data_IF_990309769096
#
_entry.id   IF_990309769096
#
_cell.length_a   1.000
_cell.length_b   1.000
_cell.length_c   1.000
_cell.angle_alpha   90.00
_cell.angle_beta   90.00
_cell.angle_gamma   90.00
#
_symmetry.space_group_name_H-M   'P 1'
#
loop_
_entity.id
_entity.type
_entity.pdbx_description
1 polymer ?
#
# COMPACT_ATOMS: atom_id res chain seq x y z
N UNK A 1 7.74 -9.96 17.79
CA UNK A 1 7.44 -10.80 17.20
C UNK A 1 7.93 -11.06 15.81
N UNK A 2 8.46 -11.68 15.39
CA UNK A 2 8.86 -11.67 14.18
C UNK A 2 7.71 -11.65 13.09
N UNK A 3 7.23 -10.60 12.15
CA UNK A 3 6.13 -10.74 11.21
C UNK A 3 6.41 -11.41 10.20
N UNK A 4 5.99 -12.94 9.62
CA UNK A 4 6.34 -13.73 8.82
C UNK A 4 5.94 -12.90 7.29
N UNK A 5 7.01 -12.29 6.78
CA UNK A 5 6.24 -11.73 5.49
C UNK A 5 5.76 -12.37 4.54
N UNK A 6 5.75 -13.52 4.53
CA UNK A 6 5.11 -14.79 4.20
C UNK A 6 3.56 -14.98 4.14
N UNK A 7 3.59 -14.50 5.63
CA UNK A 7 1.95 -15.11 5.91
C UNK A 7 1.10 -14.17 5.68
N UNK A 8 1.83 -12.43 5.86
CA UNK A 8 1.03 -11.44 5.11
C UNK A 8 0.87 -11.09 3.35
N UNK A 9 1.82 -11.56 3.02
CA UNK A 9 1.55 -11.53 1.72
C UNK A 9 0.70 -12.51 1.31
N UNK A 10 0.39 -13.29 1.26
CA UNK A 10 -0.43 -14.56 1.56
C UNK A 10 -2.02 -13.98 1.91
N UNK A 11 -1.78 -13.62 3.00
CA UNK A 11 -3.59 -13.10 3.33
C UNK A 11 -3.95 -12.21 2.64
N UNK A 12 -2.69 -11.51 2.03
CA UNK A 12 -3.45 -10.41 1.15
C UNK A 12 -3.72 -10.75 -0.50
N UNK A 13 -3.01 -12.03 -0.71
CA UNK A 13 -3.23 -12.59 -1.69
C UNK A 13 -4.67 -13.36 -2.16
N UNK A 14 -5.07 -14.09 -0.66
CA UNK A 14 -6.34 -14.90 -0.57
C UNK A 14 -7.38 -14.21 -0.49
N UNK A 15 -7.41 -12.33 0.32
CA UNK A 15 -8.10 -12.12 0.18
C UNK A 15 -8.96 -11.50 -1.03
N UNK A 16 -8.08 -10.96 -1.55
CA UNK A 16 -7.75 -10.29 -3.33
C UNK A 16 -8.50 -11.64 -4.34
N UNK A 17 -8.08 -12.24 -4.04
CA UNK A 17 -8.77 -13.97 -4.42
C UNK A 17 -9.94 -14.29 -5.00
N UNK A 18 -10.36 -14.46 -3.22
CA UNK A 18 -12.07 -14.43 -2.33
C UNK A 18 -12.45 -13.51 -3.30
N UNK A 19 -12.27 -11.99 -2.84
CA UNK A 19 -13.13 -10.61 -3.14
C UNK A 19 -13.51 -10.84 -4.75
N UNK A 20 -12.32 -11.05 -5.93
CA UNK A 20 -12.13 -10.87 -6.66
C UNK A 20 -13.35 -11.85 -7.25
N UNK A 21 -12.76 -13.19 -6.69
CA UNK A 21 -14.13 -14.64 -7.44
C UNK A 21 -15.46 -14.24 -6.95
N UNK A 22 -15.82 -13.66 -5.66
CA UNK A 22 -17.15 -13.27 -5.00
C UNK A 22 -18.00 -12.44 -5.94
N UNK A 23 -16.92 -11.34 -6.18
CA UNK A 23 -17.41 -10.15 -7.20
C UNK A 23 -17.65 -10.64 -8.33
N UNK A 24 -16.91 -11.88 -9.30
CA UNK A 24 -17.06 -12.46 -10.41
C UNK A 24 -18.51 -13.12 -10.45
N UNK A 25 -18.53 -13.76 -9.20
CA UNK A 25 -19.58 -14.61 -9.14
C UNK A 25 -20.92 -13.78 -9.67
N UNK A 26 -21.24 -13.19 -8.90
CA UNK A 26 -22.38 -12.43 -8.63
C UNK A 26 -22.65 -11.24 -9.93
N UNK A 27 -21.47 -10.83 -10.23
CA UNK A 27 -22.22 -10.20 -11.77
C UNK A 27 -21.69 -10.72 -13.16
N UNK A 28 -21.38 -12.33 -12.79
CA UNK A 28 -21.50 -13.04 -14.01
C UNK A 28 -20.97 -12.83 -14.70
N UNK A 29 -19.82 -12.26 -14.83
CA UNK A 29 -18.42 -11.38 -15.33
C UNK A 29 -17.48 -12.61 -15.39
N UNK A 30 -17.22 -13.79 -14.72
CA UNK A 30 -16.13 -14.60 -14.56
C UNK A 30 -16.52 -15.41 -16.15
N UNK A 31 -15.59 -15.17 -17.38
CA UNK A 31 -15.27 -15.33 -18.78
C UNK A 31 -14.15 -16.63 -18.30
N UNK A 32 -14.66 -17.82 -18.62
CA UNK A 32 -13.57 -18.84 -18.83
C UNK A 32 -13.32 -19.28 -20.03
N UNK A 33 -13.77 -18.61 -21.01
CA UNK A 33 -13.23 -18.96 -22.26
C UNK A 33 -12.48 -18.20 -22.85
N UNK A 34 -11.16 -17.95 -22.16
CA UNK A 34 -10.17 -17.69 -22.49
C UNK A 34 -8.57 -18.99 -23.57
N UNK A 35 -8.61 -17.88 -24.51
CA UNK A 35 -7.53 -18.53 -25.07
C UNK A 35 -6.67 -19.32 -24.31
N UNK A 36 -5.42 -20.62 -24.62
CA UNK A 36 -4.37 -20.91 -23.87
C UNK A 36 -3.50 -19.39 -23.66
N UNK A 37 -3.29 -18.73 -24.96
CA UNK A 37 -2.22 -17.91 -24.91
C UNK A 37 -2.59 -16.69 -23.34
N UNK A 38 -3.95 -16.49 -23.40
CA UNK A 38 -4.57 -15.67 -22.51
C UNK A 38 -4.64 -16.01 -21.14
N UNK A 39 -4.72 -17.58 -20.79
CA UNK A 39 -4.54 -18.17 -19.57
C UNK A 39 -2.77 -17.86 -19.38
N UNK A 40 -2.43 -18.24 -20.10
CA UNK A 40 -0.52 -18.09 -19.39
C UNK A 40 -0.62 -16.66 -19.47
N UNK A 41 -0.69 -15.61 -19.97
CA UNK A 41 -0.58 -14.08 -19.47
C UNK A 41 -1.37 -13.97 -18.35
N UNK A 42 -2.61 -14.43 -17.73
CA UNK A 42 -3.10 -14.30 -16.43
C UNK A 42 -2.08 -14.73 -15.54
N UNK A 43 -1.73 -15.93 -15.87
CA UNK A 43 -0.57 -17.11 -15.07
C UNK A 43 0.51 -16.02 -14.49
N UNK A 44 1.18 -15.97 -15.36
CA UNK A 44 2.28 -14.89 -15.50
C UNK A 44 2.19 -13.41 -14.96
N UNK A 45 0.90 -12.84 -14.98
CA UNK A 45 0.82 -11.42 -14.14
C UNK A 45 0.42 -11.65 -13.21
N UNK A 46 0.12 -13.22 -12.29
CA UNK A 46 -0.58 -13.90 -10.76
C UNK A 46 1.09 -13.52 -10.35
N UNK A 47 1.72 -14.34 -11.04
CA UNK A 47 2.94 -14.89 -10.71
C UNK A 47 4.26 -13.70 -9.98
N UNK A 48 3.99 -12.70 -11.15
CA UNK A 48 4.80 -11.62 -11.50
C UNK A 48 4.41 -10.51 -10.20
N UNK A 49 3.16 -10.12 -10.22
CA UNK A 49 2.59 -9.41 -8.88
C UNK A 49 2.67 -10.08 -7.46
N UNK A 50 2.85 -11.32 -7.29
CA UNK A 50 2.75 -12.38 -6.24
C UNK A 50 4.57 -12.14 -5.63
N UNK A 51 5.28 -12.29 -6.72
CA UNK A 51 6.86 -11.97 -6.64
C UNK A 51 6.89 -10.65 -6.11
N UNK A 52 6.39 -9.13 -6.92
CA UNK A 52 6.53 -7.95 -6.44
C UNK A 52 6.38 -7.75 -5.41
N UNK A 53 4.95 -8.20 -3.90
CA UNK A 53 4.52 -8.31 -3.41
C UNK A 53 5.18 -8.91 -2.12
N UNK A 54 5.77 -9.81 -2.29
CA UNK A 54 6.95 -10.42 -1.53
C UNK A 54 7.59 -9.50 -1.22
N UNK A 55 8.83 -8.99 -2.48
CA UNK A 55 9.89 -8.69 -2.70
C UNK A 55 9.56 -7.02 -1.83
N UNK A 56 8.50 -6.35 -1.94
CA UNK A 56 7.96 -5.37 -1.27
C UNK A 56 8.15 -5.55 -0.01
N UNK A 57 7.43 -6.15 0.51
CA UNK A 57 7.10 -6.69 2.07
C UNK A 57 8.33 -7.06 2.84
N UNK A 58 9.20 -7.26 1.91
CA UNK A 58 10.60 -7.61 2.32
C UNK A 58 11.03 -6.52 2.35
N UNK A 59 11.48 -6.07 1.50
CA UNK A 59 11.80 -4.36 1.27
C UNK A 59 11.47 -3.50 2.79
N UNK A 60 10.41 -3.68 2.95
CA UNK A 60 9.31 -2.57 3.87
C UNK A 60 10.18 -3.23 5.43
N UNK A 61 10.23 -4.18 5.92
CA UNK A 61 11.54 -4.54 6.84
C UNK A 61 12.39 -4.22 6.77
N UNK A 62 13.34 -3.49 5.86
CA UNK A 62 14.66 -2.96 5.22
C UNK A 62 14.74 -1.64 5.34
N UNK A 63 14.04 -1.19 5.22
CA UNK A 63 13.79 0.54 4.68
C UNK A 63 13.05 0.98 5.80
N UNK A 64 11.61 0.49 6.29
CA UNK A 64 10.87 1.18 6.88
C UNK A 64 10.06 1.27 6.55
N UNK A 65 8.51 1.37 6.77
CA UNK A 65 7.39 2.04 6.39
C UNK A 65 6.92 3.19 5.95
N UNK A 66 7.84 4.31 6.10
CA UNK A 66 7.43 5.91 5.76
C UNK A 66 8.31 5.50 4.37
N UNK A 67 9.73 4.75 4.21
CA UNK A 67 10.04 5.25 2.54
C UNK A 67 9.23 4.46 1.88
N UNK A 68 8.83 3.12 2.34
CA UNK A 68 8.11 2.10 1.37
C UNK A 68 6.27 2.86 1.12
N UNK A 69 6.05 4.17 2.16
CA UNK A 69 4.82 4.72 2.01
C UNK A 69 5.17 5.95 0.95
N UNK A 70 6.56 6.42 0.82
CA UNK A 70 6.50 7.39 -0.50
C UNK A 70 6.90 6.33 -2.03
N UNK A 71 6.94 5.05 -1.74
CA UNK A 71 7.12 4.45 -3.08
C UNK A 71 6.03 4.06 -3.47
N UNK A 72 4.85 3.79 -2.64
CA UNK A 72 3.46 3.64 -3.24
C UNK A 72 2.42 4.89 -3.74
N UNK A 73 3.39 6.13 -3.45
CA UNK A 73 3.22 7.19 -3.50
C UNK A 73 3.45 7.52 -5.62
N UNK A 74 4.60 6.72 -5.45
CA UNK A 74 5.32 7.32 -6.89
C UNK A 74 4.69 6.29 -8.02
N UNK A 75 4.32 5.03 -7.14
CA UNK A 75 3.97 3.67 -8.05
C UNK A 75 2.70 4.23 -9.05
N UNK A 76 1.86 4.61 -8.94
CA UNK A 76 0.84 5.54 -10.00
C UNK A 76 0.78 5.93 -10.90
N UNK A 77 2.24 7.31 -10.44
CA UNK A 77 2.71 7.89 -11.46
C UNK A 77 3.56 7.13 -12.80
N UNK A 78 4.31 6.25 -12.19
CA UNK A 78 5.04 5.19 -13.15
C UNK A 78 4.48 4.05 -13.69
N UNK A 79 2.68 4.13 -13.34
CA UNK A 79 1.92 3.29 -13.57
C UNK A 79 1.16 4.16 -14.93
N UNK A 80 0.89 5.29 -14.78
CA UNK A 80 0.63 6.17 -15.81
C UNK A 80 1.93 6.41 -16.94
N UNK A 81 2.79 6.68 -16.44
CA UNK A 81 3.87 6.46 -17.45
C UNK A 81 4.07 5.76 -17.92
N UNK A 82 4.05 4.49 -17.87
CA UNK A 82 4.09 2.76 -18.69
C UNK A 82 3.03 2.95 -19.34
N UNK A 83 1.63 2.90 -18.84
CA UNK A 83 0.28 3.23 -19.68
C UNK A 83 0.61 3.96 -21.02
N UNK A 84 0.66 5.17 -20.68
CA UNK A 84 1.19 6.09 -22.22
C UNK A 84 2.22 5.53 -23.02
N UNK A 85 3.29 5.20 -22.99
CA UNK A 85 4.30 4.43 -23.20
C UNK A 85 3.58 3.07 -24.02
N UNK A 86 3.16 2.09 -23.40
CA UNK A 86 2.92 0.53 -23.99
C UNK A 86 1.36 0.80 -24.40
N UNK A 87 0.39 1.61 -24.65
CA UNK A 87 -0.52 1.38 -24.98
C UNK A 87 -0.86 1.77 -26.46
N UNK A 88 -0.11 2.93 -27.24
CA UNK A 88 0.04 2.99 -28.20
C UNK A 88 -1.10 3.35 -29.31
N UNK A 89 -1.80 3.58 -28.16
CA UNK A 89 -3.50 3.65 -29.21
C UNK A 89 -3.98 5.43 -28.77
N UNK A 90 -4.88 5.67 -29.35
CA UNK A 90 -5.60 7.30 -29.33
C UNK A 90 -6.47 6.85 -27.71
N UNK A 91 -6.03 7.48 -26.78
CA UNK A 91 -6.17 7.95 -25.48
C UNK A 91 -8.02 8.60 -25.63
N UNK A 92 -8.84 7.77 -25.55
CA UNK A 92 -10.12 8.58 -24.86
C UNK A 92 -9.81 10.19 -24.33
N UNK A 93 -10.68 10.90 -24.73
CA UNK A 93 -10.81 12.62 -23.75
C UNK A 93 -11.00 11.89 -22.30
N UNK A 94 -11.87 10.85 -22.10
CA UNK A 94 -11.57 10.34 -20.67
C UNK A 94 -10.53 9.65 -19.77
N UNK A 95 -10.00 8.88 -20.25
CA UNK A 95 -8.91 7.69 -19.80
C UNK A 95 -7.49 9.53 -19.55
N UNK A 96 -7.91 10.36 -20.16
CA UNK A 96 -6.63 11.69 -20.23
C UNK A 96 -6.89 12.42 -19.04
N UNK A 97 -8.72 12.39 -19.07
CA UNK A 97 -8.99 13.29 -17.90
C UNK A 97 -8.77 12.70 -16.38
N UNK A 98 -9.24 10.92 -16.63
CA UNK A 98 -8.53 10.17 -15.33
C UNK A 98 -7.03 9.96 -14.74
N UNK A 99 -6.29 9.95 -15.90
CA UNK A 99 -4.86 10.18 -16.01
C UNK A 99 -4.57 11.31 -15.22
N UNK A 100 -4.98 12.34 -15.65
CA UNK A 100 -4.79 14.06 -15.13
C UNK A 100 -5.09 13.68 -13.75
N UNK A 101 -6.24 13.00 -13.00
CA UNK A 101 -6.91 13.47 -11.94
C UNK A 101 -6.09 13.23 -10.80
N UNK A 102 -5.52 11.69 -11.36
CA UNK A 102 -4.25 10.76 -11.00
C UNK A 102 -3.62 11.17 -10.54
N UNK A 103 -2.67 11.89 -11.65
CA UNK A 103 -1.56 12.55 -11.39
C UNK A 103 -1.72 13.90 -10.22
N UNK A 104 -2.60 14.58 -10.35
CA UNK A 104 -2.75 15.58 -9.38
C UNK A 104 -3.03 15.20 -8.26
N UNK A 105 -3.87 14.35 -7.57
CA UNK A 105 -4.13 13.54 -6.44
C UNK A 105 -2.55 12.94 -6.00
N UNK A 106 -1.67 12.40 -7.06
CA UNK A 106 -0.43 11.84 -6.69
C UNK A 106 0.29 13.00 -5.95
N UNK A 107 0.57 14.17 -6.86
CA UNK A 107 1.23 15.42 -6.42
C UNK A 107 0.82 15.79 -5.17
N UNK A 108 -0.83 15.66 -4.65
CA UNK A 108 -1.29 16.72 -3.90
C UNK A 108 -0.52 15.71 -2.54
N UNK A 109 -0.72 14.48 -2.39
CA UNK A 109 -0.48 13.80 -1.47
C UNK A 109 1.09 13.49 -1.07
N UNK A 110 2.35 13.60 -2.16
CA UNK A 110 3.30 13.54 -1.96
C UNK A 110 3.86 15.34 -1.34
N UNK A 111 3.27 16.39 -1.82
CA UNK A 111 3.40 17.81 -1.16
C UNK A 111 2.67 18.21 0.33
N UNK A 112 1.71 17.12 0.41
CA UNK A 112 0.87 17.49 1.56
C UNK A 112 1.65 16.66 2.66
N UNK A 113 3.16 16.45 2.94
CA UNK A 113 4.01 15.38 3.91
C UNK A 113 4.49 16.75 4.19
N UNK A 114 3.71 17.59 5.49
CA UNK A 114 4.55 18.35 6.86
C UNK A 114 3.73 17.56 7.74
N UNK A 115 3.75 16.35 7.73
CA UNK A 115 3.53 15.94 9.93
C UNK A 115 4.49 14.65 10.22
N UNK A 116 5.40 15.57 11.01
CA UNK A 116 6.07 14.90 11.17
C UNK A 116 5.59 13.98 12.56
N UNK A 117 5.81 12.55 12.51
CA UNK A 117 5.41 11.65 13.38
C UNK A 117 6.31 11.56 14.98
N UNK A 118 6.91 12.50 14.30
CA UNK A 118 8.15 12.70 15.77
C UNK A 118 7.96 13.28 16.91
N UNK A 119 6.73 14.55 16.52
CA UNK A 119 6.15 15.64 17.46
C UNK A 119 5.27 14.59 18.06
N UNK A 120 4.69 13.59 17.99
CA UNK A 120 3.31 12.50 18.61
C UNK A 120 4.34 11.78 19.37
N UNK A 121 5.58 11.17 19.42
CA UNK A 121 5.96 10.50 20.06
C UNK A 121 6.96 11.08 21.41
N UNK A 122 7.47 12.61 20.91
CA UNK A 122 8.13 13.71 22.04
C UNK A 122 6.90 14.08 22.87
N UNK A 123 5.96 14.09 22.25
CA UNK A 123 4.21 14.45 23.03
C UNK A 123 4.15 13.54 24.60
N UNK A 124 4.31 12.49 23.73
CA UNK A 124 3.40 11.07 24.71
C UNK A 124 5.04 10.74 26.11
N UNK A 125 6.15 10.90 25.61
CA UNK A 125 7.10 10.47 26.55
C UNK A 125 7.03 11.67 27.32
N UNK A 126 7.25 13.23 27.38
CA UNK A 126 7.09 14.22 28.34
C UNK A 126 5.88 13.89 29.34
N UNK A 127 4.54 13.45 29.15
CA UNK A 127 3.68 13.38 29.31
C UNK A 127 3.47 12.21 30.56
N UNK A 128 4.39 11.19 30.09
CA UNK A 128 4.44 9.80 31.24
C UNK A 128 5.80 10.31 32.04
N UNK A 129 6.40 10.95 31.75
CA UNK A 129 7.83 11.34 32.45
C UNK A 129 6.90 11.86 33.32
N UNK A 130 6.21 12.97 33.37
CA UNK A 130 5.53 14.04 34.24
C UNK A 130 4.93 13.12 35.32
N UNK A 131 3.90 12.01 35.00
CA UNK A 131 3.08 11.36 35.71
C UNK A 131 3.74 10.48 37.56
N UNK A 132 5.12 10.05 36.17
CA UNK A 132 5.32 8.58 36.90
C UNK A 132 6.38 9.43 38.33
N UNK A 133 7.60 10.96 38.27
CA UNK A 133 7.56 11.95 38.93
C UNK A 133 6.54 11.95 40.23
N UNK A 134 5.37 12.97 39.54
CA UNK A 134 4.31 12.79 40.41
C UNK A 134 4.09 11.77 41.47
N UNK A 135 3.56 10.68 40.78
CA UNK A 135 2.86 9.54 41.64
C UNK A 135 4.53 9.21 42.64
N UNK A 136 5.53 8.75 42.34
CA UNK A 136 6.55 8.62 43.32
C UNK A 136 6.49 9.86 44.65
N UNK A 137 6.56 11.14 44.21
CA UNK A 137 6.58 11.78 45.33
C UNK A 137 5.44 11.77 46.00
N UNK A 138 4.29 11.75 45.79
CA UNK A 138 2.85 11.16 46.77
C UNK A 138 2.76 9.85 47.48
N UNK A 139 4.01 9.14 46.90
CA UNK A 139 4.09 7.69 47.82
C UNK A 139 5.43 8.34 48.94
N UNK A 140 6.46 8.95 48.92
CA UNK A 140 6.90 9.44 49.76
C UNK A 140 6.69 10.13 51.17
N UNK A 141 5.58 10.96 50.59
CA UNK A 141 4.93 11.78 51.94
C UNK A 141 3.89 11.66 52.48
N UNK A 142 3.78 9.89 52.27
CA UNK A 142 2.42 9.39 52.99
C UNK A 142 2.90 7.74 53.47
N UNK A 143 4.16 7.95 53.67
CA UNK A 143 5.38 6.98 55.17
C UNK A 143 6.47 7.95 55.83
#
# INVERSE_FOLDING_TARGET
EKQDTAVSSAFICLITAVSLFLLGGVNGSLQFQMSPGGWLFCVASGVLGSIALFTFMAGMKRVGSTTASVLCTIEPVTAVVFSALLLSQKMTALQLLGGMVLLIGAVLVVTAKKTDPSAVLSSRSSHCASKSNSCERKSCERK
#
